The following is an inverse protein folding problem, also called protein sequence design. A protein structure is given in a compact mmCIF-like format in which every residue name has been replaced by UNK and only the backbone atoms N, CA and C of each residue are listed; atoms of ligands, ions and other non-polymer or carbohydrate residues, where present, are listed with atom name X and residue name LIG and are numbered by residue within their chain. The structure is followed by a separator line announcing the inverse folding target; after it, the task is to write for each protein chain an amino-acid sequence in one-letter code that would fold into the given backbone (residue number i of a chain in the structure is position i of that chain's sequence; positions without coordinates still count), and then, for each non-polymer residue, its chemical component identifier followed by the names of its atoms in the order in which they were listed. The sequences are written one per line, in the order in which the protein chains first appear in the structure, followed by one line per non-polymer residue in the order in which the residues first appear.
data_IF_949669541749
#
_entry.id   IF_949669541749
#
_cell.length_a   1.000
_cell.length_b   1.000
_cell.length_c   1.000
_cell.angle_alpha   90.00
_cell.angle_beta   90.00
_cell.angle_gamma   90.00
#
_symmetry.space_group_name_H-M   'P 1'
#
loop_
_entity.id
_entity.type
_entity.pdbx_description
1 polymer ?
#
# COMPACT_ATOMS: atom_id res chain seq x y z
N UNK A 1 -2.05 -13.50 -7.17
CA UNK A 1 -1.53 -12.62 -8.26
C UNK A 1 -1.04 -11.41 -7.55
N UNK A 2 0.71 -11.45 -7.93
CA UNK A 2 1.27 -10.24 -7.82
C UNK A 2 0.98 -8.82 -8.29
N UNK A 3 0.86 -7.91 -7.16
CA UNK A 3 0.59 -6.70 -7.50
C UNK A 3 2.05 -5.84 -7.72
N UNK A 4 2.04 -5.39 -8.94
CA UNK A 4 3.32 -4.22 -8.93
C UNK A 4 2.60 -2.65 -8.65
N UNK A 5 3.57 -2.49 -7.44
CA UNK A 5 3.08 -0.88 -6.77
C UNK A 5 3.28 -0.07 -7.80
N UNK A 6 2.47 1.48 -7.25
CA UNK A 6 2.55 2.01 -8.41
C UNK A 6 2.04 2.81 -9.92
N UNK A 7 0.55 2.05 -9.72
CA UNK A 7 -0.15 2.27 -10.49
C UNK A 7 -0.40 4.04 -10.93
N UNK A 8 -0.40 4.38 -9.22
CA UNK A 8 -0.55 6.17 -9.43
C UNK A 8 0.39 6.54 -8.39
N UNK A 9 0.71 7.76 -8.30
CA UNK A 9 1.11 8.46 -7.31
C UNK A 9 0.82 8.31 -5.52
N UNK A 10 -0.56 8.30 -5.38
CA UNK A 10 -1.40 8.18 -4.05
C UNK A 10 -1.11 6.36 -3.53
N UNK A 11 -1.25 5.91 -4.57
CA UNK A 11 -1.42 3.99 -4.47
C UNK A 11 0.18 3.88 -3.95
N UNK A 12 1.37 4.92 -4.93
CA UNK A 12 2.70 4.45 -4.67
C UNK A 12 3.07 4.91 -3.25
N UNK A 13 2.64 6.50 -2.67
CA UNK A 13 3.05 6.94 -1.42
C UNK A 13 2.53 5.46 -0.35
N UNK A 14 1.37 5.18 -0.71
CA UNK A 14 1.11 4.46 0.16
C UNK A 14 1.50 2.96 0.12
N UNK A 15 2.10 2.45 -0.95
CA UNK A 15 2.74 1.28 -0.87
C UNK A 15 4.29 1.50 -0.38
N UNK A 16 4.95 2.97 -0.01
CA UNK A 16 6.10 3.36 0.14
C UNK A 16 5.54 3.05 1.84
N UNK A 17 4.59 3.80 2.23
CA UNK A 17 4.38 3.98 3.73
C UNK A 17 3.80 2.36 4.20
N UNK A 18 3.50 1.14 3.51
CA UNK A 18 3.60 0.01 4.16
C UNK A 18 4.62 -0.71 4.21
N UNK A 19 5.96 0.01 2.69
CA UNK A 19 7.16 -0.73 3.01
C UNK A 19 7.79 -0.40 4.74
N UNK A 20 7.41 0.68 5.09
CA UNK A 20 8.17 1.57 6.41
C UNK A 20 7.20 0.66 7.32
N UNK A 21 6.12 0.15 7.37
CA UNK A 21 5.26 -0.42 8.25
C UNK A 21 6.13 -1.85 8.65
N UNK A 22 6.36 -2.42 7.92
CA UNK A 22 6.83 -3.74 7.29
C UNK A 22 7.71 -4.10 8.05
N UNK A 23 8.84 -2.66 7.58
CA UNK A 23 10.24 -2.25 8.84
C UNK A 23 10.27 -2.51 10.26
N UNK A 24 9.33 -1.96 10.32
CA UNK A 24 8.69 -1.20 11.71
C UNK A 24 8.31 -2.46 12.46
N UNK A 25 7.65 -3.22 11.63
CA UNK A 25 7.20 -4.66 12.52
C UNK A 25 8.43 -5.89 12.22
N UNK A 26 9.04 -5.75 11.70
CA UNK A 26 10.21 -6.35 11.78
C UNK A 26 10.77 -6.42 12.99
N UNK A 27 11.55 -4.74 13.03
CA UNK A 27 12.01 -4.33 14.67
C UNK A 27 11.34 -4.80 15.69
N UNK A 28 10.83 -4.51 16.04
CA UNK A 28 9.37 -4.55 16.99
C UNK A 28 9.31 -6.25 17.66
N UNK A 29 9.64 -7.05 15.93
CA UNK A 29 9.69 -9.01 16.44
C UNK A 29 10.97 -9.18 16.64
N UNK A 30 12.17 -8.42 16.43
CA UNK A 30 13.15 -8.56 17.12
C UNK A 30 13.13 -7.79 18.59
N UNK A 31 12.93 -6.82 18.82
CA UNK A 31 12.26 -6.26 20.36
C UNK A 31 11.87 -7.23 21.24
N UNK A 32 10.30 -7.60 20.73
CA UNK A 32 10.00 -8.78 21.48
C UNK A 32 10.47 -10.24 21.60
N UNK A 33 11.53 -9.97 20.69
CA UNK A 33 12.52 -11.94 20.75
C UNK A 33 13.45 -11.20 22.12
N UNK A 34 13.80 -10.06 22.15
CA UNK A 34 14.71 -9.92 23.17
C UNK A 34 14.23 -9.65 24.84
N UNK A 35 12.39 -9.69 24.42
CA UNK A 35 11.45 -9.42 25.77
C UNK A 35 11.81 -7.99 26.49
N UNK A 36 12.27 -7.25 25.29
CA UNK A 36 11.91 -5.55 25.43
C UNK A 36 10.66 -4.91 25.15
N UNK A 37 9.50 -5.54 24.58
CA UNK A 37 8.47 -5.13 24.37
C UNK A 37 7.59 -5.56 25.89
N UNK A 38 7.05 -4.23 26.11
CA UNK A 38 5.96 -4.29 27.20
C UNK A 38 4.45 -4.62 26.83
N UNK A 39 4.13 -4.92 25.55
CA UNK A 39 2.80 -4.55 25.40
C UNK A 39 2.60 -5.39 23.69
N UNK A 40 2.59 -6.66 23.34
CA UNK A 40 2.10 -7.85 22.76
C UNK A 40 1.46 -7.12 21.01
N UNK A 41 0.52 -6.06 21.88
CA UNK A 41 -0.76 -5.79 20.62
C UNK A 41 -0.09 -4.62 19.60
N UNK A 42 1.03 -4.18 19.89
CA UNK A 42 1.67 -3.37 19.10
C UNK A 42 2.28 -4.62 17.63
N UNK A 43 2.14 -5.81 17.91
CA UNK A 43 2.76 -6.36 16.58
C UNK A 43 1.67 -6.65 15.72
N UNK A 44 0.35 -7.24 16.57
CA UNK A 44 -0.80 -7.41 16.01
C UNK A 44 -1.35 -6.46 15.41
N UNK A 45 -1.11 -5.23 15.95
CA UNK A 45 -1.32 -3.44 15.44
C UNK A 45 -0.52 -3.57 13.86
N UNK A 46 0.43 -3.71 14.16
CA UNK A 46 1.81 -3.23 12.49
C UNK A 46 1.09 -4.29 11.50
N UNK A 47 1.00 -5.28 11.89
CA UNK A 47 0.52 -6.41 10.90
C UNK A 47 -0.80 -5.99 10.03
N UNK A 48 -2.18 -5.68 11.07
CA UNK A 48 -3.46 -5.37 10.57
C UNK A 48 -3.21 -3.94 10.16
N UNK A 49 -2.31 -2.72 10.41
CA UNK A 49 -1.86 -1.70 9.70
C UNK A 49 -1.18 -2.17 8.07
N UNK A 50 -0.39 -3.22 8.17
CA UNK A 50 0.39 -3.12 6.82
C UNK A 50 -0.44 -3.46 5.72
N UNK A 51 -1.47 -4.31 6.33
CA UNK A 51 -3.04 -4.97 5.62
C UNK A 51 -4.23 -3.85 5.22
N UNK A 52 -4.00 -2.81 5.89
CA UNK A 52 -5.12 -1.85 5.65
C UNK A 52 -4.30 -1.07 4.66
N UNK A 53 -3.19 -0.63 4.97
CA UNK A 53 -2.24 0.32 3.76
C UNK A 53 -2.63 -0.51 2.52
N UNK A 54 -2.66 -1.86 2.26
CA UNK A 54 -2.38 -2.47 1.19
C UNK A 54 -3.85 -2.61 0.57
N UNK A 55 -5.17 -2.63 1.19
CA UNK A 55 -5.92 -2.27 0.74
C UNK A 55 -6.44 -0.65 0.71
N UNK A 56 -6.19 0.27 1.03
CA UNK A 56 -6.05 1.42 0.82
C UNK A 56 -5.41 1.91 -0.46
N UNK A 57 -3.62 1.59 -1.11
CA UNK A 57 -3.30 1.33 -1.96
C UNK A 57 -4.15 0.60 -3.13
N UNK A 58 -4.49 -0.23 -3.32
CA UNK A 58 -6.10 -0.28 -4.23
C UNK A 58 -6.74 0.18 -4.33
N UNK A 59 -7.45 0.77 -3.23
CA UNK A 59 -8.29 1.18 -3.37
C UNK A 59 -8.09 2.84 -4.33
N UNK A 60 -7.24 3.28 -3.68
CA UNK A 60 -6.77 4.72 -4.43
C UNK A 60 -6.34 4.10 -6.06
N UNK A 61 -5.83 2.85 -6.51
CA UNK A 61 -5.57 2.85 -8.05
C UNK A 61 -7.10 2.49 -9.08
N UNK A 62 -8.37 2.51 -8.16
CA UNK A 62 -9.71 2.15 -8.33
C UNK A 62 -9.96 3.58 -8.88
N UNK A 63 -10.03 4.52 -7.68
CA UNK A 63 -10.41 5.92 -7.74
C UNK A 63 -9.20 6.83 -8.67
N UNK A 64 -8.50 6.92 -9.05
CA UNK A 64 -7.57 7.42 -10.30
C UNK A 64 -7.67 7.12 -11.35
N UNK A 65 -8.34 6.00 -12.07
CA UNK A 65 -8.88 5.59 -13.25
C UNK A 65 -8.02 5.50 -14.36
N UNK A 66 -7.93 4.09 -14.36
CA UNK A 66 -7.39 3.50 -15.67
C UNK A 66 -8.74 4.02 -16.58
N UNK A 67 -9.44 4.84 -16.47
CA UNK A 67 -10.83 5.11 -17.29
C UNK A 67 -10.12 6.86 -17.58
N UNK A 68 -8.61 7.55 -17.55
CA UNK A 68 -8.24 8.99 -18.28
C UNK A 68 -7.47 8.33 -18.96
N UNK A 69 -6.75 7.07 -18.90
CA UNK A 69 -6.09 6.82 -20.44
C UNK A 69 -6.41 6.19 -21.56
N UNK A 70 -7.36 5.58 -20.97
CA UNK A 70 -8.57 4.69 -22.12
C UNK A 70 -9.55 5.98 -22.84
N UNK A 71 -10.02 6.98 -21.87
CA UNK A 71 -10.58 7.82 -22.88
C UNK A 71 -9.49 8.81 -23.34
N UNK A 72 -8.88 9.00 -23.04
CA UNK A 72 -7.85 9.60 -23.70
C UNK A 72 -7.05 9.04 -24.96
N UNK A 73 -7.12 7.80 -25.19
CA UNK A 73 -6.24 6.87 -26.07
C UNK A 73 -7.59 6.55 -26.96
N UNK A 74 -9.44 6.37 -26.71
CA UNK A 74 -10.56 6.24 -27.43
C UNK A 74 -10.42 8.03 -28.09
N UNK A 75 -10.80 8.73 -27.68
CA UNK A 75 -10.61 10.45 -27.85
C UNK A 75 -9.81 10.53 -29.25
N UNK A 76 -8.63 10.18 -29.16
CA UNK A 76 -7.13 10.17 -30.12
C UNK A 76 -7.63 9.09 -31.36
N UNK A 77 -7.98 8.19 -30.85
CA UNK A 77 -8.01 7.24 -32.24
C UNK A 77 -9.77 6.99 -33.08
N UNK A 78 -10.45 8.29 -32.11
CA UNK A 78 -11.51 8.38 -32.84
C UNK A 78 -12.10 9.79 -33.58
N UNK A 79 -10.53 10.16 -33.38
CA UNK A 79 -10.52 11.73 -34.45
C UNK A 79 -11.77 13.18 -33.70
N UNK A 80 -12.28 13.08 -32.03
CA UNK A 80 -12.40 14.14 -32.26
C UNK A 80 -11.99 15.04 -30.85
#
# INVERSE_FOLDING_TARGET
SFVIPGSNSCSAAIDVSRSVARRAERLVVNMHEQNLLNNDLILVYLNRLADTLFALARYAEIDTGFDSLDKAKIDYDLGR
#
